data_IF_030292863000
#
_entry.id   IF_030292863000
#
_cell.length_a   1.000
_cell.length_b   1.000
_cell.length_c   1.000
_cell.angle_alpha   90.00
_cell.angle_beta   90.00
_cell.angle_gamma   90.00
#
_symmetry.space_group_name_H-M   'P 1'
#
loop_
_entity.id
_entity.type
_entity.pdbx_description
1 polymer ?
#
# COMPACT_ATOMS: atom_id res chain seq x y z
N UNK A 1 -10.04 8.88 7.77
CA UNK A 1 -8.64 8.89 7.16
C UNK A 1 -7.82 9.85 6.97
N UNK A 2 -6.62 9.60 7.03
CA UNK A 2 -5.86 10.47 6.83
C UNK A 2 -4.80 10.27 5.32
N UNK A 3 -5.30 11.47 4.73
CA UNK A 3 -3.89 11.48 3.57
C UNK A 3 -2.14 11.66 4.10
N UNK A 4 -1.85 11.11 3.36
CA UNK A 4 -0.79 11.00 4.11
C UNK A 4 0.30 12.24 2.96
N UNK A 5 1.79 12.42 4.21
CA UNK A 5 2.66 13.24 3.47
C UNK A 5 3.47 13.12 2.95
N UNK A 6 4.39 13.95 1.91
CA UNK A 6 5.32 13.89 1.44
C UNK A 6 6.95 12.48 2.02
N UNK A 7 6.68 13.07 3.44
CA UNK A 7 7.83 12.38 4.66
C UNK A 7 7.32 11.12 4.85
N UNK A 8 5.86 10.66 5.03
CA UNK A 8 5.02 9.20 5.20
C UNK A 8 5.46 8.68 4.52
N UNK A 9 5.18 9.29 2.41
CA UNK A 9 5.37 8.33 1.30
C UNK A 9 6.50 7.88 1.05
N UNK A 10 7.70 8.63 1.78
CA UNK A 10 9.23 8.21 1.67
C UNK A 10 9.56 7.19 2.24
N UNK A 11 8.86 7.58 3.69
CA UNK A 11 9.18 6.01 4.72
C UNK A 11 8.89 4.87 4.29
N UNK A 12 7.08 4.83 3.38
CA UNK A 12 6.74 3.33 3.60
C UNK A 12 7.60 2.88 2.12
N UNK A 13 7.98 4.11 0.85
CA UNK A 13 8.79 3.75 -0.21
C UNK A 13 9.77 3.15 0.24
N UNK A 14 10.77 3.54 0.75
CA UNK A 14 11.82 2.59 1.80
C UNK A 14 11.22 1.69 2.12
N UNK A 15 10.33 1.19 3.18
CA UNK A 15 9.98 0.12 3.48
C UNK A 15 9.95 -1.00 2.64
N UNK A 16 9.02 -0.40 1.64
CA UNK A 16 8.64 -1.20 0.64
C UNK A 16 10.07 -1.96 -0.28
N UNK A 17 10.62 -0.65 -0.49
CA UNK A 17 11.99 -1.59 -1.18
C UNK A 17 12.62 -2.21 -0.67
N UNK A 18 13.27 -1.96 0.47
CA UNK A 18 13.76 -2.78 1.70
C UNK A 18 13.31 -4.37 1.37
N UNK A 19 12.19 -4.13 1.96
CA UNK A 19 11.18 -5.60 1.95
C UNK A 19 10.91 -6.52 0.35
N UNK A 20 10.71 -5.72 -0.61
CA UNK A 20 10.18 -6.02 -2.04
C UNK A 20 11.17 -5.60 -2.88
N UNK A 21 11.53 -4.26 -3.06
CA UNK A 21 12.27 -3.89 -4.09
C UNK A 21 11.17 -3.03 -4.92
N UNK A 22 10.64 -2.76 -4.06
CA UNK A 22 9.58 -1.44 -5.00
C UNK A 22 10.16 -0.67 -4.64
N UNK A 23 9.84 0.44 -5.54
CA UNK A 23 10.65 1.77 -5.67
C UNK A 23 9.85 2.89 -5.99
N UNK A 24 8.88 2.62 -6.57
CA UNK A 24 7.43 3.88 -7.14
C UNK A 24 6.06 3.31 -6.46
N UNK A 25 5.53 4.44 -6.47
CA UNK A 25 4.34 4.16 -6.18
C UNK A 25 3.24 5.58 -6.27
N UNK A 26 3.38 5.66 -7.74
CA UNK A 26 2.46 7.19 -8.54
C UNK A 26 0.87 7.15 -8.07
N UNK A 27 0.94 6.64 -6.17
CA UNK A 27 -0.29 7.07 -6.17
C UNK A 27 -0.86 8.23 -4.91
N UNK A 28 -1.53 8.47 -4.65
CA UNK A 28 -1.52 9.25 -3.23
C UNK A 28 -2.01 8.10 -2.22
N UNK A 29 -0.97 8.11 -0.75
CA UNK A 29 -1.44 6.93 -0.15
C UNK A 29 -1.90 7.81 1.22
N UNK A 30 -3.08 7.06 1.78
CA UNK A 30 -4.52 7.06 2.99
C UNK A 30 -4.18 6.32 3.89
N UNK A 31 -4.09 6.70 4.96
CA UNK A 31 -3.91 5.36 5.91
C UNK A 31 -5.27 5.41 6.79
N UNK A 32 -5.81 4.70 7.36
CA UNK A 32 -6.68 4.44 7.90
C UNK A 32 -6.46 3.31 9.09
N UNK A 33 -6.86 4.35 10.11
CA UNK A 33 -6.84 4.16 11.79
C UNK A 33 -5.18 4.06 11.47
N UNK A 34 -4.58 2.95 12.22
CA UNK A 34 -2.96 3.05 12.86
C UNK A 34 -1.97 2.30 11.87
N UNK A 35 -2.62 1.10 10.92
CA UNK A 35 -1.99 0.89 10.57
C UNK A 35 -2.54 0.31 9.36
N UNK A 36 -3.54 0.37 8.58
CA UNK A 36 -4.02 -0.01 7.48
C UNK A 36 -3.50 1.57 6.34
N UNK A 37 -3.10 0.76 5.10
CA UNK A 37 -2.43 1.79 3.64
C UNK A 37 -3.28 1.97 2.74
N UNK A 38 -4.14 2.85 1.49
CA UNK A 38 -5.06 2.57 0.77
C UNK A 38 -4.02 3.19 -0.56
N UNK A 39 -4.32 2.70 -1.59
CA UNK A 39 -3.74 4.27 -2.47
C UNK A 39 -5.19 4.34 -3.07
N UNK A 40 -4.69 5.55 -3.45
CA UNK A 40 -5.89 6.46 -4.16
C UNK A 40 -5.42 6.42 -5.44
N UNK A 41 -5.86 6.73 -6.43
CA UNK A 41 -5.60 6.99 -8.50
C UNK A 41 -6.93 7.85 -8.77
N UNK A 42 -7.85 8.77 -7.86
CA UNK A 42 -8.39 9.42 -8.40
C UNK A 42 -8.02 10.77 -8.57
N UNK A 43 -8.95 12.28 -8.98
CA UNK A 43 -8.17 13.34 -9.38
C UNK A 43 -8.77 14.24 -7.52
N UNK A 44 -8.34 14.00 -6.94
CA UNK A 44 -9.20 14.84 -6.13
C UNK A 44 -7.31 15.06 -5.73
N UNK A 45 -7.24 15.91 -5.09
CA UNK A 45 -6.49 16.58 -3.66
C UNK A 45 -6.17 16.24 -2.60
N UNK A 46 -5.00 16.16 -1.98
CA UNK A 46 -4.78 15.63 -0.40
C UNK A 46 -5.65 16.81 0.19
N UNK A 47 -5.87 17.77 0.22
CA UNK A 47 -6.83 18.96 0.82
C UNK A 47 -8.37 18.95 0.87
N UNK A 48 -8.61 18.50 -0.80
CA UNK A 48 -9.72 18.21 -0.72
C UNK A 48 -10.50 16.42 -0.28
N UNK A 49 -9.36 15.27 -0.32
CA UNK A 49 -9.81 14.46 0.58
C UNK A 49 -10.21 14.42 2.11
N UNK A 50 -9.20 15.07 2.71
CA UNK A 50 -9.35 15.81 3.72
C UNK A 50 -10.63 16.35 4.32
N UNK A 51 -11.15 17.22 3.37
CA UNK A 51 -12.29 18.28 3.96
C UNK A 51 -13.44 17.13 3.42
N UNK A 52 -13.38 16.50 2.47
CA UNK A 52 -14.22 15.27 2.40
C UNK A 52 -14.44 14.37 3.12
N UNK A 53 -13.82 14.04 4.04
CA UNK A 53 -13.25 12.92 5.44
C UNK A 53 -14.13 13.60 6.26
N UNK A 54 -13.99 14.78 6.30
CA UNK A 54 -14.19 15.77 8.03
C UNK A 54 -16.54 15.86 7.74
N UNK A 55 -16.64 15.95 6.15
CA UNK A 55 -18.00 16.73 6.18
C UNK A 55 -18.59 15.12 6.41
N UNK A 56 -18.73 13.89 5.44
CA UNK A 56 -18.97 12.76 5.09
C UNK A 56 -18.99 11.82 5.89
N UNK A 57 -17.99 11.87 6.71
CA UNK A 57 -17.29 10.39 7.79
C UNK A 57 -16.98 9.35 6.80
N UNK A 58 -15.87 9.43 5.89
CA UNK A 58 -15.66 8.56 5.04
C UNK A 58 -15.29 7.05 4.93
N UNK A 59 -16.02 5.98 5.23
CA UNK A 59 -15.74 4.67 5.57
C UNK A 59 -14.55 4.10 4.77
N UNK A 60 -14.54 3.93 3.35
CA UNK A 60 -13.67 3.34 2.32
C UNK A 60 -13.40 4.87 1.26
N UNK A 61 -12.04 4.64 1.20
CA UNK A 61 -11.58 5.19 -0.08
C UNK A 61 -10.12 4.64 -1.14
N UNK A 62 -10.04 4.28 -2.11
CA UNK A 62 -9.24 3.43 -2.93
C UNK A 62 -8.84 2.31 -2.07
N UNK A 63 -7.43 1.88 -2.93
CA UNK A 63 -7.40 0.35 -2.69
C UNK A 63 -6.63 -0.20 -1.64
N UNK A 64 -6.81 -0.85 -0.87
CA UNK A 64 -6.00 -1.65 0.82
C UNK A 64 -4.99 -2.12 0.24
N UNK A 65 -4.29 -1.67 -0.47
CA UNK A 65 -3.01 -2.44 -0.76
C UNK A 65 -1.49 -3.12 0.06
N UNK A 66 -1.91 -2.22 1.71
CA UNK A 66 -0.74 -2.59 2.84
C UNK A 66 -0.95 -2.06 3.86
N UNK A 67 -0.50 -2.77 4.82
CA UNK A 67 -0.36 -2.73 6.10
C UNK A 67 0.47 -2.36 7.14
N UNK A 68 0.82 -1.81 8.06
CA UNK A 68 1.51 -1.98 9.17
C UNK A 68 1.85 -3.14 9.75
N UNK A 69 2.80 -4.02 10.06
CA UNK A 69 2.89 -5.31 10.86
C UNK A 69 4.72 -4.41 12.36
N UNK A 70 4.38 -5.23 13.36
CA UNK A 70 5.87 -5.15 13.48
C UNK A 70 7.03 -5.63 13.29
N UNK A 71 7.13 -6.10 11.93
CA UNK A 71 8.32 -6.18 11.41
C UNK A 71 8.01 -5.55 10.23
N UNK A 72 7.76 -4.12 9.32
CA UNK A 72 7.20 -3.72 8.48
C UNK A 72 6.04 -3.73 7.66
N UNK A 73 5.73 -3.72 6.19
CA UNK A 73 4.71 -3.57 5.34
C UNK A 73 4.96 -5.10 5.30
N UNK A 74 2.89 -5.48 5.21
CA UNK A 74 2.73 -6.48 4.43
C UNK A 74 1.92 -5.74 3.62
N UNK A 75 2.29 -6.28 2.51
CA UNK A 75 1.10 -6.28 1.04
C UNK A 75 0.05 -7.37 1.42
N UNK A 76 -1.04 -6.52 0.78
CA UNK A 76 -2.12 -7.88 0.41
C UNK A 76 -2.09 -8.04 -0.60
N UNK A 77 -2.97 -8.97 -0.77
CA UNK A 77 -3.26 -9.68 -2.25
C UNK A 77 -3.41 -8.69 -3.23
N UNK A 78 -3.90 -8.07 -3.11
CA UNK A 78 -4.32 -6.81 -4.37
C UNK A 78 -3.19 -6.07 -3.98
N UNK A 79 -2.63 -5.75 -3.20
CA UNK A 79 -1.03 -5.39 -2.96
C UNK A 79 -0.11 -5.68 -4.30
N UNK A 80 0.11 -6.75 -3.90
CA UNK A 80 0.84 -8.08 -4.29
C UNK A 80 0.64 -7.73 -6.28
N UNK A 81 -0.59 -8.07 -6.48
CA UNK A 81 -1.28 -7.43 -7.49
C UNK A 81 -0.83 -6.47 -8.76
N UNK A 82 -1.43 -4.94 -8.27
CA UNK A 82 -0.85 -4.05 -8.16
C UNK A 82 0.62 -3.79 -8.67
N UNK A 83 1.43 -4.02 -7.29
CA UNK A 83 2.87 -4.15 -7.35
C UNK A 83 3.64 -5.17 -7.97
N UNK A 84 3.33 -6.22 -8.84
CA UNK A 84 4.02 -6.99 -9.49
C UNK A 84 5.20 -7.13 -10.40
N UNK A 85 5.00 -5.96 -11.18
CA UNK A 85 5.81 -5.97 -12.08
C UNK A 85 7.24 -5.11 -11.45
N UNK A 86 7.30 -4.75 -10.01
CA UNK A 86 8.07 -3.81 -9.66
C UNK A 86 8.95 -5.14 -8.23
N UNK A 87 8.61 -6.12 -8.12
CA UNK A 87 8.89 -7.19 -6.62
C UNK A 87 9.88 -7.42 -7.48
N UNK A 88 11.02 -7.74 -7.06
CA UNK A 88 12.20 -8.76 -7.14
C UNK A 88 12.87 -8.77 -5.90
N UNK A 89 12.45 -9.03 -4.55
CA UNK A 89 12.66 -9.23 -3.34
C UNK A 89 12.53 -10.38 -3.27
N UNK A 90 12.35 -11.57 -2.34
CA UNK A 90 12.06 -12.65 -1.26
C UNK A 90 10.93 -13.41 -2.22
N UNK A 91 11.44 -13.82 -3.32
CA UNK A 91 10.80 -14.57 -4.51
C UNK A 91 10.64 -15.98 -4.61
N UNK A 92 10.10 -16.82 -4.01
CA UNK A 92 10.41 -18.62 -3.73
C UNK A 92 9.78 -18.71 -5.35
N UNK A 93 10.48 -19.22 -6.16
CA UNK A 93 9.90 -19.92 -7.46
C UNK A 93 9.61 -21.17 -7.04
N UNK A 94 8.58 -21.92 -7.45
CA UNK A 94 7.41 -23.14 -7.20
C UNK A 94 7.53 -23.92 -8.69
N UNK A 95 8.04 -25.23 -8.18
CA UNK A 95 7.49 -26.22 -9.62
C UNK A 95 6.34 -26.35 -9.26
N UNK A 96 5.37 -27.24 -10.73
CA UNK A 96 4.05 -27.90 -10.67
C UNK A 96 4.24 -28.87 -9.69
N UNK A 97 4.73 -29.70 -9.30
CA UNK A 97 4.98 -30.83 -8.60
C UNK A 97 4.55 -29.95 -6.83
N UNK A 98 5.05 -29.20 -6.31
CA UNK A 98 5.26 -28.52 -5.25
C UNK A 98 3.84 -27.41 -4.87
N UNK A 99 2.92 -27.24 -5.83
CA UNK A 99 1.59 -26.66 -6.18
C UNK A 99 0.95 -27.69 -5.06
N UNK A 100 0.12 -26.86 -4.31
CA UNK A 100 -0.54 -27.96 -2.90
C UNK A 100 -0.01 -28.12 -2.01
N UNK A 101 1.30 -27.84 -1.56
CA UNK A 101 2.06 -28.39 -0.54
C UNK A 101 2.05 -27.19 0.26
N UNK A 102 1.39 -26.56 -0.14
CA UNK A 102 1.37 -24.60 1.22
C UNK A 102 0.27 -24.09 0.66
#
# INVERSE_FOLDING_TARGET
MKPLTSTDKKRIINALNEQFGISKLPYLIIQFGKEKLRVYSGNLLKEELYHLNNELRIENIGLYFAKWENDGIRLTLDGVQLLKNQISKNILELEQTEVGKY
#
